data_IF_771560531624
#
_entry.id   IF_771560531624
#
_cell.length_a   1.000
_cell.length_b   1.000
_cell.length_c   1.000
_cell.angle_alpha   90.00
_cell.angle_beta   90.00
_cell.angle_gamma   90.00
#
_symmetry.space_group_name_H-M   'P 1'
#
loop_
_entity.id
_entity.type
_entity.pdbx_description
1 polymer ?
#
# COMPACT_ATOMS: atom_id res chain seq x y z
N UNK A 1 27.88 -19.62 -0.73
CA UNK A 1 27.94 -18.48 -0.31
C UNK A 1 26.55 -17.68 0.30
N UNK A 2 25.74 -16.99 1.12
CA UNK A 2 24.69 -16.69 1.73
C UNK A 2 24.84 -15.18 1.29
N UNK A 3 23.84 -14.51 -0.13
CA UNK A 3 24.21 -13.52 0.10
C UNK A 3 22.87 -12.74 0.99
N UNK A 4 23.80 -12.07 1.81
CA UNK A 4 22.83 -11.29 2.38
C UNK A 4 22.13 -10.02 1.76
N UNK A 5 20.97 -9.99 1.33
CA UNK A 5 20.39 -8.79 0.79
C UNK A 5 20.08 -7.93 1.62
N UNK A 6 21.39 -6.32 1.80
CA UNK A 6 20.99 -5.45 2.76
C UNK A 6 19.63 -4.76 3.10
N UNK A 7 19.50 -4.59 3.99
CA UNK A 7 18.87 -3.93 4.51
C UNK A 7 18.72 -2.44 4.06
N UNK A 8 17.57 -2.14 2.53
CA UNK A 8 17.63 -1.00 1.87
C UNK A 8 16.98 0.36 2.88
N UNK A 9 18.12 1.09 3.06
CA UNK A 9 17.45 2.73 4.14
C UNK A 9 16.76 3.64 3.42
N UNK A 10 16.29 3.57 2.25
CA UNK A 10 15.62 4.28 1.28
C UNK A 10 14.27 3.80 1.39
N UNK A 11 13.61 5.16 1.68
CA UNK A 11 11.90 5.11 1.99
C UNK A 11 11.14 4.32 0.68
N UNK A 12 10.03 3.63 0.90
CA UNK A 12 9.45 2.47 0.00
C UNK A 12 8.75 3.22 -1.05
N UNK A 13 9.52 2.66 -2.37
CA UNK A 13 9.25 3.02 -3.39
C UNK A 13 8.08 3.32 -3.74
N UNK A 14 7.22 1.97 -3.87
CA UNK A 14 5.59 1.53 -3.88
C UNK A 14 4.42 1.57 -2.83
N UNK A 15 3.81 2.19 -2.94
CA UNK A 15 2.81 2.26 -1.91
C UNK A 15 1.23 1.69 -2.42
N UNK A 16 0.79 0.38 -1.79
CA UNK A 16 -0.04 -0.29 -2.31
C UNK A 16 -1.13 -0.32 -1.52
N UNK A 17 -2.05 0.29 -1.80
CA UNK A 17 -4.10 0.73 -1.45
C UNK A 17 -4.69 -0.21 -1.73
N UNK A 18 -4.83 -1.13 -0.64
CA UNK A 18 -5.68 -2.46 -0.82
C UNK A 18 -7.12 -2.38 0.07
N UNK A 19 -8.23 -3.31 -0.56
CA UNK A 19 -9.89 -3.03 0.67
C UNK A 19 -9.39 -4.06 1.22
N UNK A 20 -9.80 -4.34 2.33
CA UNK A 20 -10.16 -5.56 3.07
C UNK A 20 -11.10 -6.41 2.77
N UNK A 21 -12.10 -6.26 2.03
CA UNK A 21 -13.41 -6.47 1.22
C UNK A 21 -12.89 -7.53 0.48
N UNK A 22 -11.88 -7.62 -0.04
CA UNK A 22 -11.59 -8.68 -0.98
C UNK A 22 -10.07 -9.53 -0.87
N UNK A 23 -10.59 -10.60 -0.50
CA UNK A 23 -9.53 -11.89 0.34
C UNK A 23 -8.32 -12.23 -1.19
N UNK A 24 -8.71 -11.87 -2.09
CA UNK A 24 -7.53 -12.61 -2.55
C UNK A 24 -6.37 -11.54 -3.06
N UNK A 25 -7.00 -10.13 -3.00
CA UNK A 25 -6.22 -9.29 -3.10
C UNK A 25 -5.13 -8.61 -2.03
N UNK A 26 -5.65 -9.11 -0.84
CA UNK A 26 -5.13 -8.98 0.49
C UNK A 26 -4.20 -9.76 1.12
N UNK A 27 -4.15 -11.27 0.04
CA UNK A 27 -3.07 -11.70 0.28
C UNK A 27 -2.06 -11.64 -0.80
N UNK A 28 -2.48 -11.50 -1.87
CA UNK A 28 -1.29 -10.71 -2.70
C UNK A 28 -0.50 -9.71 -1.96
N UNK A 29 -1.23 -8.68 -1.77
CA UNK A 29 -0.92 -7.81 -0.74
C UNK A 29 -0.12 -7.86 -0.01
N UNK A 30 0.02 -8.62 0.97
CA UNK A 30 0.38 -9.03 1.88
C UNK A 30 1.61 -10.21 1.23
N UNK A 31 1.86 -10.67 0.48
CA UNK A 31 3.30 -11.33 0.01
C UNK A 31 4.15 -10.16 -0.56
N UNK A 32 3.28 -9.33 -1.03
CA UNK A 32 4.32 -7.76 -1.25
C UNK A 32 4.98 -7.49 -0.12
N UNK A 33 4.27 -7.58 0.54
CA UNK A 33 4.40 -6.29 1.73
C UNK A 33 5.85 -7.19 3.11
N UNK A 34 6.68 -8.27 2.31
CA UNK A 34 7.66 -8.47 2.83
C UNK A 34 9.00 -7.79 1.93
N UNK A 35 8.82 -7.02 1.06
CA UNK A 35 9.87 -6.15 -0.18
C UNK A 35 9.93 -5.56 0.95
N UNK A 36 11.44 -4.77 1.21
CA UNK A 36 11.58 -3.59 1.79
C UNK A 36 11.52 -2.40 0.89
N UNK A 37 11.27 -2.40 -0.01
CA UNK A 37 10.74 -1.15 -1.00
C UNK A 37 8.81 -1.05 -1.09
N UNK A 38 8.37 -1.69 -0.52
CA UNK A 38 6.85 -1.85 -0.59
C UNK A 38 6.27 -1.47 0.85
N UNK A 39 5.48 -0.03 0.45
CA UNK A 39 4.06 0.09 1.63
C UNK A 39 3.20 -0.13 1.41
N UNK A 40 2.18 -1.17 1.97
CA UNK A 40 0.97 -1.81 2.58
C UNK A 40 -0.19 -0.76 3.11
N UNK A 41 -1.16 -0.13 2.42
CA UNK A 41 -2.12 0.31 3.09
C UNK A 41 -3.59 -0.16 3.50
N UNK A 42 -3.80 -1.01 3.84
CA UNK A 42 -5.08 -1.10 4.25
C UNK A 42 -6.39 -0.47 4.42
N UNK A 43 -7.51 -0.30 3.46
CA UNK A 43 -8.37 0.36 3.51
C UNK A 43 -9.78 -0.96 4.10
N UNK A 44 -10.71 -0.26 5.51
CA UNK A 44 -11.95 -1.61 5.82
C UNK A 44 -12.93 -1.39 4.90
N UNK A 45 -12.97 -0.53 3.48
CA UNK A 45 -13.82 0.12 2.86
C UNK A 45 -13.39 0.00 0.86
N UNK A 46 -13.94 0.27 0.27
CA UNK A 46 -14.04 0.32 -1.18
C UNK A 46 -13.51 -0.86 -2.15
N UNK A 47 -13.27 -1.68 -1.78
CA UNK A 47 -13.39 -2.85 -2.24
C UNK A 47 -13.24 -2.58 -3.94
N UNK A 48 -13.60 -3.39 -5.23
CA UNK A 48 -13.44 -2.87 -5.92
C UNK A 48 -13.17 -1.03 -6.67
N UNK A 49 -13.94 -0.35 -5.90
CA UNK A 49 -13.93 0.82 -5.98
C UNK A 49 -13.34 1.59 -5.00
N UNK A 50 -11.52 0.83 -4.50
CA UNK A 50 -10.83 1.90 -3.67
C UNK A 50 -10.39 3.27 -4.29
N UNK A 51 -10.24 3.33 -5.76
CA UNK A 51 -9.68 4.57 -6.94
C UNK A 51 -10.71 5.62 -6.21
N UNK A 52 -11.88 5.32 -6.10
CA UNK A 52 -12.76 5.91 -6.55
C UNK A 52 -13.28 6.54 -4.83
N UNK A 53 -13.15 5.53 -4.22
CA UNK A 53 -13.31 5.52 -2.50
C UNK A 53 -12.31 7.07 -1.79
N UNK A 54 -10.84 7.00 -2.17
CA UNK A 54 -9.67 8.06 -2.12
C UNK A 54 -10.32 8.65 -2.67
N UNK A 55 -10.90 8.85 -4.07
CA UNK A 55 -11.54 10.04 -4.62
C UNK A 55 -12.25 10.94 -4.20
N UNK A 56 -13.40 10.23 -3.61
CA UNK A 56 -14.40 10.96 -3.41
C UNK A 56 -14.09 11.30 -1.36
N UNK A 57 -13.00 10.79 -0.90
CA UNK A 57 -12.84 11.39 0.61
C UNK A 57 -11.49 12.14 0.07
N UNK A 58 -11.21 12.75 -1.16
CA UNK A 58 -10.30 13.80 -1.17
C UNK A 58 -8.64 13.30 -0.59
N UNK A 59 -8.76 12.00 -0.46
CA UNK A 59 -7.63 11.27 -0.42
C UNK A 59 -6.75 11.34 -1.61
N UNK A 60 -6.91 10.56 -2.60
CA UNK A 60 -6.25 10.24 -4.03
C UNK A 60 -5.26 11.46 -4.34
N UNK A 61 -5.61 12.93 -4.36
CA UNK A 61 -4.60 13.50 -4.32
C UNK A 61 -3.22 13.78 -3.43
N UNK A 62 -3.55 13.40 -2.35
CA UNK A 62 -2.50 13.30 -1.02
C UNK A 62 -1.53 12.16 -1.77
N UNK A 63 -2.02 10.97 -2.08
CA UNK A 63 -1.34 9.68 -2.45
C UNK A 63 -0.93 10.13 -3.51
N UNK A 64 -1.32 11.07 -4.97
CA UNK A 64 -0.43 11.27 -5.85
C UNK A 64 0.77 12.43 -5.67
N UNK A 65 0.88 12.99 -4.50
CA UNK A 65 2.05 13.89 -4.34
C UNK A 65 2.86 13.23 -3.50
N UNK A 66 2.51 12.18 -2.85
CA UNK A 66 3.30 11.25 -1.69
C UNK A 66 3.38 11.65 -0.67
N UNK A 67 2.19 12.21 -0.37
CA UNK A 67 2.26 13.08 1.32
C UNK A 67 1.01 12.34 1.62
N UNK A 68 0.91 10.92 1.54
CA UNK A 68 0.34 10.03 2.41
C UNK A 68 0.36 9.36 3.62
N UNK A 69 -0.17 9.96 4.72
CA UNK A 69 0.30 9.12 6.16
C UNK A 69 -1.28 8.76 6.56
N UNK A 70 -0.68 7.48 7.02
CA UNK A 70 -2.06 6.85 7.51
C UNK A 70 -2.20 7.40 8.78
N UNK A 71 -3.36 8.14 8.86
CA UNK A 71 -3.75 8.52 9.97
C UNK A 71 -4.55 7.13 10.65
N UNK A 72 -3.75 7.27 12.42
CA UNK A 72 -4.14 6.32 12.89
C UNK A 72 -5.54 5.94 13.73
#
# INVERSE_FOLDING_TARGET
MKTTIGESTEEPKTQIFVSSADKLDMVHAEYLSDLPSVKVFQLQSGGHQVVKLLRDEGRLPKILRGEFEKVA
#
